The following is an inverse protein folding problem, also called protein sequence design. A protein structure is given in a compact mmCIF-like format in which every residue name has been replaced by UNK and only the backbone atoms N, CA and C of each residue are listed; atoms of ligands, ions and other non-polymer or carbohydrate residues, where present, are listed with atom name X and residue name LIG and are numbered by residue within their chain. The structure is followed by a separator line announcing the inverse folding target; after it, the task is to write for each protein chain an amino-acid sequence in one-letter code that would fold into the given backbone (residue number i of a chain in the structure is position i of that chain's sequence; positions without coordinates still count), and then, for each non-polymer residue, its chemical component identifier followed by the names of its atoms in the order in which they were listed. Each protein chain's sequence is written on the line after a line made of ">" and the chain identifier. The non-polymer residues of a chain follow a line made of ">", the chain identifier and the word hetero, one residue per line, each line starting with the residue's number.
data_IF_509575492638
#
_entry.id   IF_509575492638
#
_cell.length_a   1.000
_cell.length_b   1.000
_cell.length_c   1.000
_cell.angle_alpha   90.00
_cell.angle_beta   90.00
_cell.angle_gamma   90.00
#
_symmetry.space_group_name_H-M   'P 1'
#
loop_
_entity.id
_entity.type
_entity.pdbx_description
1 polymer ?
#
# COMPACT_ATOMS: atom_id res chain seq x y z
N UNK A 1 -9.41 15.41 -12.22
CA UNK A 1 -9.05 13.95 -12.53
C UNK A 1 -8.72 13.29 -10.98
N UNK A 2 -9.29 12.55 -10.27
CA UNK A 2 -8.92 12.05 -8.41
C UNK A 2 -7.56 11.22 -9.14
N UNK A 3 -6.56 11.61 -7.93
CA UNK A 3 -5.51 11.12 -8.52
C UNK A 3 -6.09 9.76 -6.98
N UNK A 4 -5.29 8.50 -8.10
CA UNK A 4 -5.14 7.20 -7.65
C UNK A 4 -4.60 7.18 -6.85
N UNK A 5 -5.07 6.30 -5.12
CA UNK A 5 -4.54 5.94 -4.03
C UNK A 5 -3.78 4.54 -4.03
N UNK A 6 -2.79 4.27 -4.08
CA UNK A 6 -2.33 2.89 -3.65
C UNK A 6 -2.38 2.90 -1.97
N UNK A 7 -2.69 1.67 -1.26
CA UNK A 7 -2.14 1.02 -0.20
C UNK A 7 -1.13 0.53 0.21
N UNK A 8 0.02 0.69 1.37
CA UNK A 8 0.92 0.01 1.88
C UNK A 8 0.18 -0.99 2.72
N UNK A 9 -0.24 -2.68 2.54
CA UNK A 9 -0.62 -3.20 3.52
C UNK A 9 -2.02 -3.07 2.91
N UNK A 10 -2.45 -4.70 3.20
CA UNK A 10 -3.92 -5.00 3.25
C UNK A 10 -4.77 -5.92 4.19
N UNK A 11 -4.08 -5.25 5.00
CA UNK A 11 -5.13 -5.71 6.77
C UNK A 11 -5.96 -5.59 6.80
N UNK A 12 -7.01 -6.29 8.45
CA UNK A 12 -8.54 -5.72 8.61
C UNK A 12 -8.04 -4.10 8.93
N UNK A 13 -6.92 -3.12 9.10
CA UNK A 13 -6.92 -1.69 9.33
C UNK A 13 -6.81 -1.25 7.93
N UNK A 14 -6.43 -2.20 6.98
CA UNK A 14 -6.56 -1.34 5.54
C UNK A 14 -7.63 -1.44 5.12
N UNK A 15 -8.82 -2.14 5.60
CA UNK A 15 -10.36 -2.07 5.00
C UNK A 15 -11.16 -1.18 5.68
N UNK A 16 -10.39 -0.60 7.05
CA UNK A 16 -10.66 0.31 7.31
C UNK A 16 -10.63 2.02 7.07
N UNK A 17 -9.13 1.60 6.43
CA UNK A 17 -8.23 3.26 5.75
C UNK A 17 -9.28 2.53 4.05
N UNK A 18 -9.88 1.64 3.75
CA UNK A 18 -10.21 1.49 2.03
C UNK A 18 -11.42 2.08 2.31
N UNK A 19 -12.44 2.19 3.33
CA UNK A 19 -13.67 2.67 3.71
C UNK A 19 -13.39 4.03 3.70
N UNK A 20 -12.89 4.79 4.58
CA UNK A 20 -12.45 5.93 4.74
C UNK A 20 -12.37 6.89 3.27
N UNK A 21 -11.61 6.49 3.11
CA UNK A 21 -10.55 6.96 1.44
C UNK A 21 -12.04 6.61 0.32
N UNK A 22 -12.58 6.02 0.48
CA UNK A 22 -14.11 5.90 -0.49
C UNK A 22 -14.76 7.11 0.13
N UNK A 23 -15.41 6.66 1.23
CA UNK A 23 -16.32 8.04 1.72
C UNK A 23 -15.72 9.15 1.54
N UNK A 24 -14.43 9.88 1.61
CA UNK A 24 -14.43 10.96 1.25
C UNK A 24 -13.44 11.19 -0.78
N UNK A 25 -14.43 9.82 -1.48
CA UNK A 25 -14.02 10.01 -2.80
C UNK A 25 -12.83 9.89 -3.34
N UNK A 26 -12.18 9.23 -2.54
CA UNK A 26 -10.90 9.25 -3.13
C UNK A 26 -11.54 7.74 -4.09
N UNK A 27 -10.22 7.72 -5.03
CA UNK A 27 -10.09 6.46 -6.02
C UNK A 27 -8.88 5.52 -5.27
N UNK A 28 -9.63 4.30 -5.25
CA UNK A 28 -7.90 3.11 -4.95
C UNK A 28 -7.94 2.06 -6.08
N UNK A 29 -6.63 2.34 -6.25
CA UNK A 29 -6.25 1.47 -7.10
C UNK A 29 -5.29 0.18 -7.00
N UNK A 30 -4.82 0.00 -6.19
CA UNK A 30 -3.97 -1.56 -5.57
C UNK A 30 -3.26 -1.00 -4.40
N UNK A 31 -2.82 -2.50 -4.46
CA UNK A 31 -1.95 -2.67 -2.90
C UNK A 31 -0.61 -3.31 -2.80
N UNK A 32 -0.09 -2.77 -1.84
CA UNK A 32 1.47 -3.60 -1.57
C UNK A 32 1.48 -4.17 -0.45
N UNK A 33 1.57 -6.00 -0.51
CA UNK A 33 2.02 -6.62 0.37
C UNK A 33 3.19 -8.00 -0.27
N UNK A 34 3.49 -8.46 0.61
CA UNK A 34 4.52 -9.89 0.89
C UNK A 34 3.67 -11.10 -0.59
N UNK A 35 2.47 -11.37 -0.63
CA UNK A 35 1.64 -12.02 -1.18
C UNK A 35 0.08 -11.48 -1.34
N UNK A 36 -0.25 -11.78 -2.46
CA UNK A 36 -1.63 -11.35 -2.89
C UNK A 36 -2.32 -12.07 -1.88
N UNK A 37 -3.90 -10.91 -1.44
CA UNK A 37 -4.89 -11.21 -0.46
C UNK A 37 -6.09 -12.00 -1.02
N UNK A 38 -6.43 -13.48 -0.58
CA UNK A 38 -7.35 -14.04 -0.99
C UNK A 38 -8.79 -13.72 -0.94
N UNK A 39 -8.85 -12.04 0.14
CA UNK A 39 -10.45 -11.83 0.57
C UNK A 39 -9.94 -10.13 -0.21
N UNK A 40 -10.13 -9.74 -0.97
CA UNK A 40 -9.83 -8.33 -1.60
C UNK A 40 -11.25 -7.79 -1.79
N UNK A 41 -12.16 -7.83 -1.11
CA UNK A 41 -14.01 -7.17 -1.06
C UNK A 41 -13.76 -5.83 -2.18
N UNK A 42 -12.54 -5.10 -1.98
CA UNK A 42 -12.53 -3.42 -2.65
C UNK A 42 -12.11 -3.63 -4.21
N UNK A 43 -11.54 -5.23 -4.26
CA UNK A 43 -11.51 -5.16 -6.37
C UNK A 43 -9.36 -4.77 -6.10
N UNK A 44 -9.04 -4.49 -5.73
CA UNK A 44 -8.11 -3.94 -5.77
C UNK A 44 -6.65 -4.50 -6.85
N UNK A 45 -6.08 -3.69 -6.94
CA UNK A 45 -5.09 -4.55 -8.29
C UNK A 45 -3.84 -5.05 -6.90
N UNK A 46 -3.39 -6.05 -7.06
CA UNK A 46 -2.07 -6.52 -6.31
C UNK A 46 -0.58 -5.84 -7.20
N UNK A 47 -0.06 -4.89 -6.29
CA UNK A 47 0.70 -4.38 -7.29
C UNK A 47 2.13 -4.60 -7.08
N UNK A 48 2.72 -6.20 -6.33
CA UNK A 48 4.08 -6.70 -5.74
C UNK A 48 4.65 -6.18 -4.55
N UNK A 49 5.43 -6.81 -3.74
CA UNK A 49 6.45 -6.07 -2.63
C UNK A 49 6.84 -5.06 -2.80
N UNK A 50 6.80 -3.89 -1.82
CA UNK A 50 7.64 -2.76 -1.83
C UNK A 50 8.93 -2.32 -2.27
N UNK A 51 9.58 -3.89 -2.21
CA UNK A 51 10.65 -3.55 -2.38
C UNK A 51 11.19 -3.95 -3.94
N UNK A 52 9.95 -4.36 -4.36
CA UNK A 52 10.50 -4.89 -5.89
C UNK A 52 10.49 -4.17 -6.86
N UNK A 53 11.49 -3.58 -7.54
CA UNK A 53 11.81 -2.96 -8.77
C UNK A 53 10.16 -2.28 -9.79
N UNK A 54 9.28 -3.27 -10.28
CA UNK A 54 8.44 -3.10 -10.81
C UNK A 54 6.87 -2.21 -9.74
N UNK A 55 7.02 -2.75 -8.09
CA UNK A 55 6.45 -2.00 -7.37
C UNK A 55 6.95 -0.65 -7.11
N UNK A 56 8.22 -0.34 -7.15
CA UNK A 56 8.43 0.69 -7.04
C UNK A 56 8.45 1.87 -7.77
N UNK A 57 8.13 1.58 -9.27
CA UNK A 57 7.81 1.98 -10.51
C UNK A 57 6.51 2.83 -10.28
N UNK A 58 5.94 1.88 -9.78
CA UNK A 58 4.41 2.59 -9.48
C UNK A 58 4.02 3.68 -7.86
N UNK A 59 4.87 3.17 -7.27
CA UNK A 59 5.44 4.31 -5.50
C UNK A 59 5.68 5.26 -6.24
N UNK A 60 6.87 5.44 -7.39
CA UNK A 60 7.18 7.07 -7.52
C UNK A 60 6.59 7.93 -7.97
N UNK A 61 5.41 7.32 -8.93
CA UNK A 61 4.36 7.80 -10.01
C UNK A 61 2.92 8.48 -9.26
N UNK A 62 2.65 7.37 -8.03
CA UNK A 62 1.17 7.52 -7.73
C UNK A 62 1.44 8.04 -6.04
N UNK A 63 0.09 8.44 -5.73
CA UNK A 63 0.08 8.96 -4.09
C UNK A 63 -0.25 7.75 -3.43
N UNK A 64 0.19 7.74 -2.44
CA UNK A 64 0.04 5.93 -1.27
C UNK A 64 0.01 6.47 0.16
N UNK A 65 -1.14 5.50 0.88
CA UNK A 65 -0.67 5.75 2.03
C UNK A 65 -0.28 4.58 3.03
N UNK A 66 0.02 4.56 3.62
CA UNK A 66 0.07 3.51 4.44
C UNK A 66 -0.43 3.31 5.50
N UNK A 67 -1.02 2.01 5.46
CA UNK A 67 -2.34 1.30 6.06
C UNK A 67 -2.00 -0.22 6.62
N UNK A 68 -0.64 -0.61 6.78
CA UNK A 68 0.29 -1.39 7.97
C UNK A 68 -0.15 -0.76 9.12
N UNK A 69 -0.59 -1.07 9.99
CA UNK A 69 -1.04 -1.09 11.68
C UNK A 69 0.60 -1.35 12.52
N UNK A 70 1.40 -2.38 11.76
CA UNK A 70 3.10 -2.78 12.11
C UNK A 70 3.89 -1.51 11.42
N UNK A 71 4.48 -0.94 11.66
CA UNK A 71 6.00 0.02 11.09
C UNK A 71 7.28 -0.87 11.87
N UNK A 72 7.68 -1.93 10.76
CA UNK A 72 8.96 -2.45 10.70
C UNK A 72 10.26 -1.24 10.64
N UNK A 73 11.02 -0.91 11.62
CA UNK A 73 11.86 -0.19 11.31
C UNK A 73 12.90 -1.25 11.09
N UNK A 74 12.98 -1.50 9.91
CA UNK A 74 14.36 -2.20 9.26
C UNK A 74 15.53 -2.16 8.88
N UNK A 75 16.32 -0.87 9.19
CA UNK A 75 17.50 -1.26 8.84
C UNK A 75 18.63 -0.66 10.09
N UNK A 76 19.45 -1.44 10.45
CA UNK A 76 20.14 -1.18 11.53
C UNK A 76 21.17 -0.02 10.68
N UNK A 77 21.45 0.85 11.21
CA UNK A 77 22.31 1.89 11.40
C UNK A 77 23.53 1.36 11.36
N UNK A 78 23.98 0.46 11.23
CA UNK A 78 25.47 -0.26 11.56
C UNK A 78 26.45 0.08 10.42
N UNK A 79 26.91 1.15 9.97
CA UNK A 79 27.66 1.24 9.07
C UNK A 79 28.18 2.70 9.17
N UNK A 80 28.50 3.49 9.56
CA UNK A 80 29.29 4.61 9.90
C UNK A 80 30.81 4.21 10.57
N UNK A 81 31.66 3.92 10.09
CA UNK A 81 33.30 3.67 10.15
C UNK A 81 33.33 5.18 9.74
#
# INVERSE_FOLDING_TARGET
>A
MKSKVFLFGYSGHARVVCDILLSQGCDLAGYFTESPVENNPYELIYCGFEDEPSSLAIIKNHSYFVARAVIRFGKNLSNTV
#
